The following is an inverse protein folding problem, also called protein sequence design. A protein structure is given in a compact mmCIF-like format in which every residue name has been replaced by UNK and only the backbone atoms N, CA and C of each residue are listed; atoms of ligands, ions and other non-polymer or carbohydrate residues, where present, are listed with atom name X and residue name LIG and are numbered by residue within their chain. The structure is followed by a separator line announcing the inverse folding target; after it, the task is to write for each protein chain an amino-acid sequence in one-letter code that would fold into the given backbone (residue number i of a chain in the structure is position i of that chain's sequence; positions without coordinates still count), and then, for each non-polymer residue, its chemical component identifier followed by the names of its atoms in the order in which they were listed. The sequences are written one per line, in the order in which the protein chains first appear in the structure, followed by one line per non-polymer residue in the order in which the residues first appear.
data_IF_889013830806
#
_entry.id   IF_889013830806
#
_cell.length_a   1.000
_cell.length_b   1.000
_cell.length_c   1.000
_cell.angle_alpha   90.00
_cell.angle_beta   90.00
_cell.angle_gamma   90.00
#
_symmetry.space_group_name_H-M   'P 1'
#
loop_
_entity.id
_entity.type
_entity.pdbx_description
1 polymer ?
#
# COMPACT_ATOMS: atom_id res chain seq x y z
N UNK A 1 -9.92 23.41 -16.57
CA UNK A 1 -10.13 22.64 -15.77
C UNK A 1 -9.91 21.43 -16.13
N UNK A 2 -9.54 20.38 -15.92
CA UNK A 2 -9.05 18.53 -16.14
C UNK A 2 -10.13 18.34 -15.07
N UNK A 3 -11.39 17.87 -15.27
CA UNK A 3 -12.06 16.98 -14.15
C UNK A 3 -11.55 15.52 -13.96
N UNK A 4 -11.24 15.45 -12.95
CA UNK A 4 -10.39 14.03 -12.78
C UNK A 4 -11.57 13.38 -12.74
N UNK A 5 -11.72 12.25 -13.54
CA UNK A 5 -12.78 11.35 -13.17
C UNK A 5 -12.36 10.12 -12.03
N UNK A 6 -13.20 10.48 -10.75
CA UNK A 6 -12.59 9.68 -9.67
C UNK A 6 -13.47 7.99 -9.56
N UNK A 7 -14.33 7.99 -10.83
CA UNK A 7 -15.16 6.27 -10.84
C UNK A 7 -14.10 5.51 -10.48
N UNK A 8 -14.62 4.32 -9.96
CA UNK A 8 -13.14 3.29 -9.67
C UNK A 8 -12.39 3.77 -9.07
N UNK A 9 -11.74 4.96 -8.44
CA UNK A 9 -10.58 4.93 -7.82
C UNK A 9 -10.40 4.71 -6.20
N UNK A 10 -9.63 4.27 -5.59
CA UNK A 10 -8.98 3.75 -4.30
C UNK A 10 -9.72 5.00 -3.89
N UNK A 11 -10.72 4.99 -2.68
CA UNK A 11 -10.59 6.23 -1.67
C UNK A 11 -10.23 5.73 -0.62
N UNK A 12 -9.61 5.25 -0.16
CA UNK A 12 -8.64 4.47 1.15
C UNK A 12 -7.36 4.34 0.67
N UNK A 13 -6.31 4.79 1.46
CA UNK A 13 -5.18 4.16 1.42
C UNK A 13 -4.40 3.89 2.46
N UNK A 14 -3.61 3.01 3.17
CA UNK A 14 -2.52 2.65 3.58
C UNK A 14 -0.82 2.64 3.55
N UNK A 15 -0.28 3.28 4.48
CA UNK A 15 0.89 3.44 4.23
C UNK A 15 1.69 2.82 5.21
N UNK A 16 2.72 2.16 4.65
CA UNK A 16 3.87 1.24 5.92
C UNK A 16 5.05 1.76 5.10
N UNK A 17 6.15 1.83 6.19
CA UNK A 17 7.51 2.06 6.34
C UNK A 17 7.85 0.80 6.16
N UNK A 18 8.73 0.55 5.27
CA UNK A 18 9.54 -0.95 4.99
C UNK A 18 10.86 -1.03 5.28
N UNK A 19 11.76 -2.16 6.16
CA UNK A 19 12.98 -1.95 6.38
C UNK A 19 13.50 -2.57 4.95
N UNK A 20 13.55 -3.16 4.02
CA UNK A 20 13.59 -3.51 2.89
C UNK A 20 12.83 -3.50 1.96
N UNK A 21 12.67 -3.57 0.95
CA UNK A 21 11.91 -4.11 -0.73
C UNK A 21 11.37 -5.38 -0.53
N UNK A 22 12.53 -6.01 0.03
CA UNK A 22 12.52 -7.12 -0.04
C UNK A 22 11.94 -8.17 0.67
N UNK A 23 11.31 -7.47 1.59
CA UNK A 23 10.17 -8.14 2.83
C UNK A 23 8.82 -8.86 1.67
N UNK A 24 8.77 -7.92 0.87
CA UNK A 24 7.15 -7.91 -0.12
C UNK A 24 7.41 -9.55 -0.66
N UNK A 25 8.76 -9.94 -0.45
CA UNK A 25 8.98 -11.50 -1.10
C UNK A 25 8.94 -12.31 -0.55
N UNK A 26 9.08 -12.22 1.06
CA UNK A 26 9.46 -13.41 2.00
C UNK A 26 8.16 -14.22 2.66
N UNK A 27 8.57 -15.38 2.25
CA UNK A 27 7.33 -16.04 3.44
C UNK A 27 6.73 -15.50 4.56
N UNK A 28 7.47 -14.79 5.25
CA UNK A 28 6.87 -14.20 6.48
C UNK A 28 5.78 -13.26 6.17
N UNK A 29 6.08 -12.35 5.08
CA UNK A 29 5.36 -11.27 4.78
C UNK A 29 3.86 -12.02 4.30
N UNK A 30 3.80 -13.13 3.93
CA UNK A 30 2.69 -14.08 3.40
C UNK A 30 1.82 -14.61 4.23
N UNK A 31 2.47 -14.82 5.26
CA UNK A 31 1.69 -15.44 6.19
C UNK A 31 1.29 -14.31 7.27
N UNK A 32 2.05 -13.31 7.27
CA UNK A 32 1.65 -11.87 8.02
C UNK A 32 0.17 -11.54 7.52
N UNK A 33 0.11 -11.42 6.40
CA UNK A 33 -1.04 -11.39 5.38
C UNK A 33 -2.34 -12.02 5.86
N UNK A 34 -2.50 -12.95 6.00
CA UNK A 34 -2.97 -14.17 6.43
C UNK A 34 -3.43 -13.83 7.93
N UNK A 35 -2.69 -13.08 9.10
CA UNK A 35 -3.19 -13.48 10.36
C UNK A 35 -4.04 -11.39 10.85
N UNK A 36 -4.62 -11.88 11.90
CA UNK A 36 -5.73 -11.32 12.02
C UNK A 36 -6.53 -10.57 11.87
N UNK A 37 -7.64 -9.61 11.55
CA UNK A 37 -8.93 -9.18 10.79
C UNK A 37 -8.46 -8.76 9.24
N UNK A 38 -7.42 -8.99 8.89
CA UNK A 38 -7.45 -8.43 7.38
C UNK A 38 -8.44 -9.31 6.30
N UNK A 39 -8.01 -10.65 6.34
CA UNK A 39 -8.72 -11.72 5.67
C UNK A 39 -10.22 -11.90 5.43
N UNK A 40 -10.63 -11.40 6.84
CA UNK A 40 -12.07 -11.52 7.51
C UNK A 40 -13.24 -10.72 7.42
N UNK A 41 -12.42 -9.25 7.82
CA UNK A 41 -13.04 -8.26 8.17
C UNK A 41 -12.83 -6.74 6.91
N UNK A 42 -11.52 -7.03 6.21
CA UNK A 42 -11.33 -6.02 4.99
C UNK A 42 -11.30 -6.44 4.06
N UNK A 43 -10.75 -7.52 3.54
CA UNK A 43 -10.58 -7.75 2.27
C UNK A 43 -11.55 -8.41 1.40
N UNK A 44 -12.69 -8.47 1.80
CA UNK A 44 -14.15 -8.57 1.64
C UNK A 44 -14.83 -7.18 1.29
N UNK A 45 -14.31 -6.33 1.64
CA UNK A 45 -14.84 -4.59 1.54
C UNK A 45 -13.87 -4.13 0.46
N UNK A 46 -12.90 -4.64 0.34
CA UNK A 46 -11.76 -3.78 -0.43
C UNK A 46 -12.10 -4.39 -2.25
N UNK A 47 -11.83 -3.26 -3.40
CA UNK A 47 -11.89 -3.36 -4.67
C UNK A 47 -10.97 -2.52 -5.12
N UNK A 48 -10.47 -2.88 -6.77
CA UNK A 48 -9.71 -2.55 -7.31
C UNK A 48 -8.33 -2.27 -6.61
N UNK A 49 -7.95 -3.06 -5.85
CA UNK A 49 -6.96 -2.88 -4.57
C UNK A 49 -5.29 -2.95 -5.67
N UNK A 50 -4.78 -1.83 -5.46
CA UNK A 50 -3.48 -1.75 -5.98
C UNK A 50 -2.33 -1.52 -4.58
N UNK A 51 -1.16 -2.10 -4.66
CA UNK A 51 -0.36 -1.68 -3.98
C UNK A 51 0.85 -1.06 -5.00
N UNK A 52 1.81 -0.07 -4.45
CA UNK A 52 2.85 0.85 -4.57
C UNK A 52 3.67 1.02 -4.00
N UNK A 53 4.94 0.39 -4.17
CA UNK A 53 5.92 0.95 -3.64
C UNK A 53 7.07 2.17 -4.20
N UNK A 54 6.96 2.90 -2.81
CA UNK A 54 7.32 4.19 -3.07
C UNK A 54 9.27 4.08 -2.52
N UNK A 55 10.04 5.10 -3.03
CA UNK A 55 11.37 5.59 -2.32
C UNK A 55 11.45 6.59 -1.79
N UNK A 56 11.68 6.88 -0.09
CA UNK A 56 11.77 7.78 0.42
C UNK A 56 13.10 8.88 0.00
N UNK A 57 12.63 10.14 -0.45
CA UNK A 57 13.64 10.90 -0.98
C UNK A 57 13.43 11.84 -0.13
N UNK A 58 14.55 12.44 0.18
CA UNK A 58 14.71 13.82 0.57
C UNK A 58 15.10 14.79 0.07
N UNK A 59 14.66 16.06 0.13
CA UNK A 59 15.51 17.26 -0.43
C UNK A 59 17.09 17.25 0.14
N UNK A 60 17.49 17.67 -1.39
CA UNK A 60 19.22 17.75 -0.81
C UNK A 60 19.02 19.32 -0.05
N UNK A 61 19.95 19.33 1.29
CA UNK A 61 19.99 19.85 1.80
C UNK A 61 20.65 21.61 1.18
N UNK A 62 20.30 22.32 0.83
CA UNK A 62 21.06 23.37 0.13
C UNK A 62 22.13 23.91 0.76
N UNK A 63 23.56 23.52 0.18
CA UNK A 63 24.38 24.43 0.88
C UNK A 63 24.75 25.23 0.26
#
# INVERSE_FOLDING_TARGET
MQTVQTDGQPRFHAMYELESPDILRSPEWGEAVELGRWPEQVRPHTSNRRHTLLRLTYPEANN
#
